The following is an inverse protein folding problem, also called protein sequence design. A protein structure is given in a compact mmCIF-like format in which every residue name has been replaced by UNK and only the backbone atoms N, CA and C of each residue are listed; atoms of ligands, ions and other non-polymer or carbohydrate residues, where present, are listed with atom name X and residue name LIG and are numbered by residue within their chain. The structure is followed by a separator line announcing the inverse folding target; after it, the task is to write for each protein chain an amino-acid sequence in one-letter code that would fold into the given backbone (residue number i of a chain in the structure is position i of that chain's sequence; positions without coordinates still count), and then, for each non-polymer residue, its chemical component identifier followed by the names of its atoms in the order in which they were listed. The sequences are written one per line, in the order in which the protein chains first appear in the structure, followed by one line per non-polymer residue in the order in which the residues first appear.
data_IF_883894024684
#
_entry.id   IF_883894024684
#
_cell.length_a   1.000
_cell.length_b   1.000
_cell.length_c   1.000
_cell.angle_alpha   90.00
_cell.angle_beta   90.00
_cell.angle_gamma   90.00
#
_symmetry.space_group_name_H-M   'P 1'
#
loop_
_entity.id
_entity.type
_entity.pdbx_description
1 polymer ?
#
# COMPACT_ATOMS: atom_id res chain seq x y z
N UNK A 1 9.42 7.93 -1.58
CA UNK A 1 7.75 6.24 -1.73
C UNK A 1 7.82 6.08 -0.49
N UNK A 2 6.75 5.33 0.19
CA UNK A 2 6.48 4.30 0.83
C UNK A 2 6.19 2.77 0.89
N UNK A 3 7.18 1.77 1.05
CA UNK A 3 7.81 0.63 0.99
C UNK A 3 7.26 -0.28 2.08
N UNK A 4 6.80 -1.33 2.24
CA UNK A 4 6.46 -2.54 3.06
C UNK A 4 6.89 -4.11 2.42
N UNK A 5 8.28 -4.60 3.24
CA UNK A 5 8.95 -5.97 2.86
C UNK A 5 7.74 -6.93 3.67
N UNK A 6 6.95 -7.88 3.11
CA UNK A 6 6.54 -8.57 3.64
C UNK A 6 7.20 -9.67 3.37
N UNK A 7 7.68 -10.21 4.17
CA UNK A 7 8.33 -12.04 4.50
C UNK A 7 7.19 -12.52 5.19
N UNK A 8 7.45 -13.69 3.95
CA UNK A 8 6.07 -15.04 3.96
C UNK A 8 7.20 -16.47 3.36
N UNK A 9 6.64 -17.71 3.96
CA UNK A 9 7.37 -18.46 3.70
C UNK A 9 6.99 -19.26 2.57
N UNK A 10 7.87 -19.61 1.64
CA UNK A 10 7.37 -19.89 0.15
C UNK A 10 6.67 -21.00 0.14
N UNK A 11 6.62 -22.17 0.89
CA UNK A 11 5.03 -23.23 0.97
C UNK A 11 4.37 -22.87 1.68
N UNK A 12 3.81 -21.21 2.28
CA UNK A 12 2.84 -21.60 2.75
C UNK A 12 2.85 -19.61 2.83
N UNK A 13 1.74 -19.09 1.57
CA UNK A 13 1.71 -18.10 1.15
C UNK A 13 0.05 -17.51 1.44
N UNK A 14 -0.33 -18.31 2.45
CA UNK A 14 -2.06 -17.91 3.17
C UNK A 14 -1.90 -16.35 3.60
N UNK A 15 -2.94 -15.95 4.16
CA UNK A 15 -2.60 -14.54 5.05
C UNK A 15 -4.20 -15.05 6.08
N UNK A 16 -3.54 -14.66 6.84
CA UNK A 16 -4.61 -14.83 8.38
C UNK A 16 -5.91 -14.12 8.41
N UNK A 17 -5.70 -12.88 8.03
CA UNK A 17 -6.50 -11.59 7.64
C UNK A 17 -7.30 -11.64 6.52
N UNK A 18 -7.03 -12.47 5.40
CA UNK A 18 -7.62 -12.62 4.02
C UNK A 18 -8.84 -12.67 4.43
N UNK A 19 -9.42 -13.46 5.16
CA UNK A 19 -10.95 -13.50 5.25
C UNK A 19 -11.60 -12.03 5.34
N UNK A 20 -11.15 -10.98 5.95
CA UNK A 20 -11.80 -9.66 5.89
C UNK A 20 -11.77 -9.32 4.90
N UNK A 21 -10.93 -9.54 3.69
CA UNK A 21 -10.74 -8.16 2.23
C UNK A 21 -11.84 -9.59 1.37
N UNK A 22 -11.98 -10.69 1.41
CA UNK A 22 -12.24 -11.47 0.41
C UNK A 22 -13.48 -10.89 -0.44
N UNK A 23 -14.45 -10.29 0.05
CA UNK A 23 -15.60 -9.94 -0.95
C UNK A 23 -15.49 -8.24 -1.50
N UNK A 24 -14.28 -7.41 -1.11
CA UNK A 24 -13.74 -6.50 -1.71
C UNK A 24 -13.65 -6.79 -3.26
N UNK A 25 -14.71 -6.14 -4.10
CA UNK A 25 -14.48 -5.98 -5.44
C UNK A 25 -13.69 -4.76 -6.26
N UNK A 26 -12.99 -5.56 -7.29
CA UNK A 26 -11.84 -4.58 -7.74
C UNK A 26 -11.82 -4.90 -9.23
N UNK A 27 -11.63 -3.59 -9.74
CA UNK A 27 -11.09 -3.98 -10.99
C UNK A 27 -9.93 -4.21 -11.74
N UNK A 28 -9.62 -5.70 -12.60
CA UNK A 28 -8.63 -6.43 -12.56
C UNK A 28 -8.38 -5.79 -13.95
N UNK A 29 -7.10 -5.88 -14.34
CA UNK A 29 -6.49 -5.85 -16.00
C UNK A 29 -5.50 -7.23 -16.02
N UNK A 30 -6.14 -8.41 -16.02
CA UNK A 30 -4.95 -9.20 -15.95
C UNK A 30 -4.46 -9.33 -17.39
N UNK A 31 -2.90 -10.10 -17.02
CA UNK A 31 -2.14 -10.46 -18.17
C UNK A 31 -2.75 -10.90 -19.60
N UNK A 32 -3.71 -12.35 -19.49
CA UNK A 32 -3.89 -12.59 -21.03
C UNK A 32 -5.43 -11.92 -21.47
N UNK A 33 -5.80 -10.91 -20.59
CA UNK A 33 -6.46 -9.52 -21.52
C UNK A 33 -5.30 -8.43 -22.26
N UNK A 34 -4.42 -8.50 -21.86
CA UNK A 34 -3.57 -7.43 -22.50
C UNK A 34 -2.49 -7.65 -23.27
N UNK A 35 -2.64 -9.16 -23.21
CA UNK A 35 -2.00 -10.32 -24.55
C UNK A 35 -3.03 -10.57 -25.93
N UNK A 36 -4.46 -10.37 -25.50
CA UNK A 36 -5.41 -9.88 -26.50
C UNK A 36 -5.67 -8.72 -27.22
N UNK A 37 -4.80 -7.98 -26.85
CA UNK A 37 -4.73 -6.26 -27.58
C UNK A 37 -5.95 -5.49 -26.61
N UNK A 38 -6.52 -6.09 -25.62
CA UNK A 38 -7.79 -5.65 -24.69
C UNK A 38 -7.14 -4.88 -23.48
N UNK A 39 -7.72 -3.52 -23.73
CA UNK A 39 -7.75 -3.07 -22.00
C UNK A 39 -9.13 -3.08 -20.99
N UNK A 40 -10.13 -3.72 -21.37
CA UNK A 40 -11.43 -3.81 -20.71
C UNK A 40 -10.89 -4.47 -18.99
N UNK A 41 -11.13 -3.99 -18.19
CA UNK A 41 -11.64 -4.62 -16.82
C UNK A 41 -12.19 -5.78 -16.45
N UNK A 42 -11.95 -6.55 -15.64
CA UNK A 42 -13.00 -7.82 -15.31
C UNK A 42 -12.97 -7.27 -13.88
N UNK A 43 -14.53 -6.50 -13.65
CA UNK A 43 -14.70 -6.99 -12.32
C UNK A 43 -14.95 -8.14 -11.59
N UNK A 44 -14.24 -8.15 -10.31
CA UNK A 44 -14.74 -9.35 -9.87
C UNK A 44 -13.95 -9.03 -7.65
N UNK A 45 -14.49 -10.49 -7.44
CA UNK A 45 -13.87 -10.44 -6.10
C UNK A 45 -12.18 -10.39 -5.63
N UNK A 46 -11.42 -10.04 -4.92
CA UNK A 46 -10.37 -10.74 -4.83
C UNK A 46 -10.34 -12.20 -4.24
N UNK A 47 -11.32 -12.38 -3.29
CA UNK A 47 -11.51 -14.10 -3.26
C UNK A 47 -11.60 -14.69 -4.14
N UNK A 48 -12.50 -14.77 -5.24
CA UNK A 48 -12.87 -15.11 -6.13
C UNK A 48 -11.55 -15.21 -7.52
N UNK A 49 -11.38 -13.91 -7.44
CA UNK A 49 -9.38 -14.06 -7.73
C UNK A 49 -8.42 -14.50 -7.47
N UNK A 50 -8.41 -14.44 -5.81
CA UNK A 50 -7.46 -16.04 -5.63
C UNK A 50 -7.70 -17.19 -5.87
N UNK A 51 -9.18 -17.59 -5.54
CA UNK A 51 -9.49 -19.09 -6.14
C UNK A 51 -9.66 -19.39 -7.12
N UNK A 52 -9.91 -18.92 -8.14
CA UNK A 52 -9.41 -19.19 -9.76
C UNK A 52 -8.16 -18.63 -10.39
N UNK A 53 -6.97 -18.56 -9.58
CA UNK A 53 -5.36 -18.38 -9.96
C UNK A 53 -5.53 -17.47 -10.54
N UNK A 54 -6.44 -15.76 -10.55
CA UNK A 54 -6.06 -14.97 -11.34
C UNK A 54 -4.87 -14.16 -10.17
N UNK A 55 -5.07 -13.59 -9.13
CA UNK A 55 -4.00 -13.48 -8.34
C UNK A 55 -3.32 -14.59 -7.45
N UNK A 56 -1.67 -14.77 -6.98
CA UNK A 56 -1.54 -16.23 -7.21
C UNK A 56 -1.26 -16.64 -5.67
N UNK A 57 -1.52 -15.82 -4.48
CA UNK A 57 -1.68 -16.18 -2.93
C UNK A 57 -2.47 -15.26 -2.10
N UNK A 58 -3.29 -15.58 -1.11
CA UNK A 58 -3.82 -15.22 -0.26
C UNK A 58 -3.25 -13.65 0.40
N UNK A 59 -1.83 -13.83 0.53
CA UNK A 59 -1.05 -12.99 0.69
C UNK A 59 -1.04 -11.34 -0.22
N UNK A 60 -0.72 -11.93 -1.20
CA UNK A 60 -0.56 -10.63 -2.57
C UNK A 60 -2.21 -10.56 -2.64
N UNK A 61 -3.51 -11.56 -2.39
CA UNK A 61 -4.55 -10.75 -2.65
C UNK A 61 -4.79 -9.64 -1.44
N UNK A 62 -4.58 -10.44 -0.19
CA UNK A 62 -4.93 -9.21 0.85
C UNK A 62 -3.90 -7.71 0.65
N UNK A 63 -2.99 -7.84 0.14
CA UNK A 63 -2.06 -6.38 0.11
C UNK A 63 -2.94 -5.59 -1.06
N UNK A 64 -3.43 -6.17 -2.24
CA UNK A 64 -3.81 -5.61 -3.11
C UNK A 64 -5.35 -4.99 -3.05
N UNK A 65 -6.53 -5.66 -1.63
CA UNK A 65 -7.33 -5.51 -1.11
C UNK A 65 -7.12 -4.20 -0.09
N UNK A 66 -6.11 -4.15 0.53
CA UNK A 66 -5.67 -3.11 1.29
C UNK A 66 -5.17 -2.12 0.64
N UNK A 67 -4.50 -1.66 -0.64
CA UNK A 67 -4.42 -1.08 -1.02
C UNK A 67 -5.64 -0.47 -1.74
N UNK A 68 -6.39 -1.01 -2.31
CA UNK A 68 -7.82 -0.83 -2.98
C UNK A 68 -8.56 0.35 -1.78
N UNK A 69 -8.52 -0.41 -0.69
CA UNK A 69 -9.32 0.37 0.89
C UNK A 69 -8.57 1.71 0.90
N UNK A 70 -7.08 2.08 0.96
CA UNK A 70 -6.49 3.06 1.49
C UNK A 70 -6.69 4.48 0.35
N UNK A 71 -6.10 3.40 -1.21
CA UNK A 71 -6.72 4.71 -2.23
C UNK A 71 -7.98 5.27 -2.34
N UNK A 72 -8.45 4.69 -2.12
CA UNK A 72 -10.46 5.47 -1.96
C UNK A 72 -10.70 5.92 -0.44
N UNK A 73 -10.31 5.60 0.34
CA UNK A 73 -10.03 6.13 1.76
C UNK A 73 -9.71 7.43 1.53
N UNK A 74 -8.21 7.65 0.87
CA UNK A 74 -7.59 9.11 0.79
C UNK A 74 -8.13 10.28 -0.77
N UNK A 75 -9.38 9.48 -1.23
CA UNK A 75 -10.37 10.75 -2.10
C UNK A 75 -9.92 9.82 -3.31
N UNK A 76 -9.06 8.85 -3.82
CA UNK A 76 -9.40 8.49 -5.46
C UNK A 76 -10.49 7.74 -5.57
N UNK A 77 -11.24 8.28 -6.80
CA UNK A 77 -12.18 7.67 -7.30
C UNK A 77 -12.08 6.20 -8.11
N UNK A 78 -12.49 5.30 -7.14
CA UNK A 78 -12.60 3.62 -7.45
C UNK A 78 -12.99 3.56 -9.18
N UNK A 79 -13.67 4.26 -9.31
CA UNK A 79 -13.78 3.83 -11.14
C UNK A 79 -12.99 3.92 -11.59
N UNK A 80 -12.02 5.42 -11.49
CA UNK A 80 -10.85 5.56 -12.39
C UNK A 80 -9.05 5.08 -11.47
N UNK A 81 -9.35 3.81 -10.73
CA UNK A 81 -8.52 2.90 -10.55
C UNK A 81 -9.03 1.59 -10.42
N UNK A 82 -7.74 0.88 -11.13
CA UNK A 82 -7.43 -0.48 -11.53
C UNK A 82 -6.45 -1.20 -11.18
N UNK A 83 -6.40 -3.05 -10.48
CA UNK A 83 -5.02 -3.22 -11.02
C UNK A 83 -5.01 -4.40 -11.99
N UNK A 84 -3.89 -3.46 -12.92
CA UNK A 84 -3.25 -4.25 -13.90
C UNK A 84 -1.70 -5.51 -13.16
N UNK A 85 -2.35 -6.40 -14.39
CA UNK A 85 -1.60 -7.35 -13.61
C UNK A 85 0.35 -7.27 -14.98
N UNK A 86 1.28 -7.82 -14.59
CA UNK A 86 2.72 -7.65 -15.09
C UNK A 86 2.35 -8.49 -16.55
N UNK A 87 2.76 -8.38 -17.78
CA UNK A 87 3.18 -9.15 -18.29
C UNK A 87 4.22 -10.19 -18.02
N UNK A 88 4.19 -11.04 -18.85
CA UNK A 88 5.54 -11.86 -18.64
C UNK A 88 6.95 -11.69 -19.08
N UNK A 89 6.85 -10.38 -20.04
CA UNK A 89 8.55 -9.73 -20.44
C UNK A 89 8.70 -8.44 -19.62
N UNK A 90 7.86 -8.32 -18.78
CA UNK A 90 8.02 -7.24 -18.28
C UNK A 90 8.37 -7.45 -16.58
N UNK A 91 7.71 -8.61 -16.07
CA UNK A 91 7.93 -9.33 -14.87
C UNK A 91 9.76 -9.17 -14.77
N UNK A 92 10.06 -9.21 -13.93
CA UNK A 92 11.04 -8.92 -12.99
C UNK A 92 11.62 -10.52 -12.93
N UNK A 93 12.53 -10.69 -13.73
CA UNK A 93 13.45 -12.55 -13.71
C UNK A 93 13.15 -13.59 -11.80
N UNK A 94 12.48 -12.95 -11.40
CA UNK A 94 12.43 -13.41 -10.21
C UNK A 94 11.00 -13.09 -9.52
N UNK A 95 10.28 -12.16 -9.65
CA UNK A 95 8.74 -12.41 -9.67
C UNK A 95 7.79 -13.63 -9.89
N UNK A 96 7.26 -13.94 -8.89
CA UNK A 96 6.45 -14.97 -9.61
C UNK A 96 4.95 -14.24 -10.06
N UNK A 97 4.06 -12.96 -9.24
CA UNK A 97 3.24 -12.31 -10.10
C UNK A 97 3.91 -10.96 -9.47
N UNK A 98 2.75 -10.12 -10.47
CA UNK A 98 2.87 -8.71 -9.73
C UNK A 98 1.73 -7.63 -10.27
N UNK A 99 1.17 -7.09 -9.48
CA UNK A 99 0.20 -6.16 -9.86
C UNK A 99 -0.18 -4.71 -9.74
N UNK A 100 0.29 -3.72 -10.13
CA UNK A 100 0.17 -2.26 -10.55
C UNK A 100 -1.27 -1.74 -10.04
N UNK A 101 -1.52 -1.04 -9.02
CA UNK A 101 -2.45 -0.41 -8.80
C UNK A 101 -2.30 1.53 -9.62
N UNK A 102 -3.19 1.55 -10.86
CA UNK A 102 -3.13 2.50 -11.58
C UNK A 102 -4.40 3.01 -11.63
N UNK A 103 -3.60 4.41 -11.80
CA UNK A 103 -5.15 5.91 -11.19
C UNK A 103 -5.21 6.12 -13.23
N UNK A 104 -6.05 6.44 -13.29
CA UNK A 104 -6.72 7.05 -14.33
C UNK A 104 -6.21 8.69 -14.51
N UNK A 105 -5.07 9.26 -14.98
CA UNK A 105 -5.21 10.94 -14.96
C UNK A 105 -5.21 11.40 -16.62
N UNK A 106 -5.46 12.90 -16.34
CA UNK A 106 -4.47 13.50 -17.83
C UNK A 106 -3.97 12.83 -18.48
N UNK A 107 -2.39 11.98 -18.20
CA UNK A 107 -1.78 11.63 -18.57
C UNK A 107 -2.03 10.17 -19.04
N UNK A 108 -3.55 9.80 -18.70
CA UNK A 108 -3.62 8.36 -19.19
C UNK A 108 -3.69 7.16 -17.84
N UNK A 109 -3.62 5.83 -18.09
CA UNK A 109 -3.13 5.44 -16.78
C UNK A 109 -1.37 4.96 -16.12
N UNK A 110 -1.44 5.84 -15.26
CA UNK A 110 -0.14 5.59 -14.36
C UNK A 110 -0.08 4.90 -13.09
N UNK A 111 0.94 3.75 -13.13
CA UNK A 111 0.95 2.72 -11.85
C UNK A 111 1.51 4.13 -11.26
N UNK A 112 0.85 3.99 -9.46
CA UNK A 112 0.95 4.53 -8.60
C UNK A 112 1.53 3.88 -7.88
N UNK A 113 0.77 2.18 -7.04
CA UNK A 113 1.22 1.52 -6.27
C UNK A 113 1.50 0.36 -7.14
N UNK A 114 3.07 -0.12 -6.91
CA UNK A 114 3.41 -1.73 -7.84
C UNK A 114 3.15 -2.88 -6.15
N UNK A 115 2.60 -3.62 -6.51
CA UNK A 115 2.55 -5.18 -5.57
C UNK A 115 2.88 -6.39 -5.81
N UNK A 116 4.20 -6.87 -5.58
CA UNK A 116 5.12 -7.21 -6.28
C UNK A 116 5.29 -8.76 -5.29
N UNK A 117 5.15 -9.94 -6.08
CA UNK A 117 6.18 -11.39 -5.24
C UNK A 117 7.43 -11.43 -5.42
N UNK A 118 8.04 -10.78 -5.09
CA UNK A 118 9.67 -10.54 -5.48
C UNK A 118 10.29 -11.81 -5.24
N UNK A 119 9.70 -13.39 -4.55
CA UNK A 119 10.61 -13.88 -4.14
C UNK A 119 11.57 -14.03 -3.12
N UNK A 120 12.27 -14.86 -3.13
CA UNK A 120 14.02 -15.13 -2.55
C UNK A 120 14.86 -13.80 -2.89
N UNK A 121 14.65 -13.43 -3.93
CA UNK A 121 15.68 -12.67 -4.71
C UNK A 121 17.11 -12.11 -3.93
N UNK A 122 16.59 -10.79 -3.64
CA UNK A 122 16.98 -9.90 -2.35
C UNK A 122 17.86 -10.63 -1.62
N UNK A 123 17.48 -11.06 -0.72
CA UNK A 123 18.20 -12.05 0.65
C UNK A 123 19.03 -12.84 -0.17
N UNK A 124 18.86 -13.99 -1.31
CA UNK A 124 19.73 -14.71 -1.78
C UNK A 124 20.65 -13.92 -2.70
N UNK A 125 20.68 -12.29 -3.25
CA UNK A 125 21.97 -11.88 -3.84
C UNK A 125 22.69 -11.64 -2.20
N UNK A 126 22.35 -10.64 -1.65
CA UNK A 126 22.77 -10.05 -0.39
C UNK A 126 23.53 -11.70 0.39
N UNK A 127 22.75 -12.59 0.60
CA UNK A 127 23.11 -13.70 1.27
C UNK A 127 24.68 -14.31 1.00
N UNK A 128 24.09 -14.61 -0.52
CA UNK A 128 25.72 -15.03 -1.58
C UNK A 128 26.65 -13.81 -1.75
N UNK A 129 27.00 -12.35 -1.68
CA UNK A 129 27.59 -11.44 -1.52
C UNK A 129 27.76 -11.11 0.20
N UNK A 130 27.51 -11.03 0.95
CA UNK A 130 27.87 -10.43 2.07
C UNK A 130 28.65 -12.36 2.74
N UNK A 131 28.43 -13.00 2.21
CA UNK A 131 28.39 -14.36 3.08
C UNK A 131 27.57 -14.51 4.29
N UNK A 132 26.55 -14.24 5.08
CA UNK A 132 25.92 -14.12 5.78
C UNK A 132 24.39 -14.40 5.28
N UNK A 133 24.24 -15.49 5.98
CA UNK A 133 22.48 -16.52 6.29
C UNK A 133 21.69 -15.37 6.53
N UNK A 134 20.86 -15.17 5.56
CA UNK A 134 19.51 -14.57 5.73
C UNK A 134 18.91 -15.95 5.50
N UNK A 135 18.37 -16.27 6.23
CA UNK A 135 17.16 -17.40 6.32
C UNK A 135 16.18 -17.43 7.65
N UNK A 136 15.22 -18.05 7.15
CA UNK A 136 14.76 -18.48 8.60
C UNK A 136 15.09 -19.52 9.09
N UNK A 137 15.00 -20.58 10.25
CA UNK A 137 14.77 -21.24 10.55
C UNK A 137 13.99 -21.87 11.75
N UNK A 138 13.15 -22.80 11.16
CA UNK A 138 11.32 -23.04 12.02
C UNK A 138 11.83 -24.77 12.42
N UNK A 139 11.41 -24.33 13.78
CA UNK A 139 11.53 -25.93 14.44
C UNK A 139 9.95 -26.36 13.57
N UNK A 140 10.41 -27.96 12.93
CA UNK A 140 9.57 -28.63 12.43
C UNK A 140 8.48 -29.44 13.71
N UNK A 141 7.30 -29.58 13.42
CA UNK A 141 6.41 -30.34 14.75
C UNK A 141 6.63 -31.28 14.51
N UNK A 142 6.97 -32.16 13.49
CA UNK A 142 7.57 -33.88 13.69
C UNK A 142 8.73 -33.46 13.05
N UNK A 143 9.85 -34.22 13.59
CA UNK A 143 11.12 -34.81 12.54
C UNK A 143 10.97 -35.28 11.22
N UNK A 144 11.60 -35.07 10.57
CA UNK A 144 11.23 -34.98 9.54
C UNK A 144 12.20 -36.22 8.94
N UNK A 145 12.31 -37.48 8.47
CA UNK A 145 13.43 -38.59 8.04
C UNK A 145 13.87 -38.54 6.67
N UNK A 146 14.72 -37.72 6.38
CA UNK A 146 15.21 -37.47 5.34
C UNK A 146 16.73 -38.59 4.90
N UNK A 147 16.46 -39.03 3.74
CA UNK A 147 17.53 -39.77 3.38
C UNK A 147 17.97 -38.89 1.75
N UNK A 148 19.26 -38.68 2.00
CA UNK A 148 20.14 -38.01 1.17
C UNK A 148 21.06 -38.65 0.87
N UNK A 149 22.07 -38.61 -0.40
CA UNK A 149 23.77 -38.95 -0.65
C UNK A 149 24.48 -37.77 -0.18
N UNK A 150 25.10 -38.12 0.98
CA UNK A 150 26.42 -37.36 1.42
C UNK A 150 27.39 -37.36 0.71
N UNK A 151 28.47 -36.64 1.04
CA UNK A 151 29.69 -36.79 0.66
C UNK A 151 30.83 -36.69 1.87
N UNK A 152 31.50 -38.06 2.02
CA UNK A 152 32.73 -37.81 3.12
C UNK A 152 33.96 -37.74 2.14
N UNK A 153 34.58 -36.53 2.55
CA UNK A 153 35.61 -35.88 2.32
C UNK A 153 36.83 -37.27 3.24
N UNK A 154 37.98 -37.96 2.63
CA UNK A 154 39.22 -38.36 3.62
C UNK A 154 40.11 -37.53 3.72
N UNK A 155 40.08 -36.43 4.87
CA UNK A 155 40.68 -35.37 4.74
C UNK A 155 42.10 -35.44 5.03
N UNK A 156 42.43 -36.49 5.78
CA UNK A 156 44.01 -37.15 5.63
C UNK A 156 44.90 -36.69 4.23
N UNK A 157 44.44 -37.72 3.12
CA UNK A 157 44.38 -37.74 2.02
C UNK A 157 43.96 -36.69 0.42
N UNK A 158 42.89 -36.32 1.33
CA UNK A 158 42.12 -34.87 -0.24
C UNK A 158 43.36 -33.79 0.66
N UNK A 159 43.68 -33.18 1.54
CA UNK A 159 44.81 -31.98 1.96
C UNK A 159 45.93 -32.03 0.87
N UNK A 160 46.84 -33.41 1.20
CA UNK A 160 47.61 -33.39 0.94
C UNK A 160 47.82 -33.87 -1.06
N UNK A 161 46.84 -34.16 -1.52
CA UNK A 161 46.65 -34.51 -2.69
C UNK A 161 46.46 -33.04 -3.58
N UNK A 162 45.30 -32.50 -3.48
CA UNK A 162 45.07 -31.41 -4.27
C UNK A 162 46.03 -29.63 -3.35
N UNK A 163 46.59 -30.02 -2.23
CA UNK A 163 47.50 -28.52 -1.63
C UNK A 163 46.54 -27.08 -1.86
N UNK A 164 46.74 -26.49 -2.51
CA UNK A 164 46.33 -24.94 -2.92
C UNK A 164 45.22 -24.88 -2.97
N UNK A 165 44.79 -26.08 -3.48
CA UNK A 165 43.34 -26.32 -4.72
C UNK A 165 42.22 -26.70 -3.48
N UNK A 166 43.13 -27.99 -2.56
CA UNK A 166 41.91 -28.49 -1.63
C UNK A 166 40.69 -27.89 -1.32
N UNK A 167 40.78 -26.34 -1.05
CA UNK A 167 39.53 -25.51 -0.29
C UNK A 167 38.55 -25.25 -1.49
N UNK A 168 39.29 -24.99 -2.64
CA UNK A 168 38.09 -25.27 -4.12
C UNK A 168 37.43 -26.66 -4.54
N UNK A 169 38.26 -27.17 -4.38
CA UNK A 169 37.41 -28.68 -4.73
C UNK A 169 36.94 -29.30 -3.49
N UNK A 170 36.88 -28.47 -2.21
CA UNK A 170 35.81 -29.55 -1.39
C UNK A 170 35.23 -28.40 -1.73
N UNK A 171 34.98 -27.09 -1.71
CA UNK A 171 33.67 -26.34 -1.91
C UNK A 171 32.44 -26.79 -2.99
N UNK A 172 33.81 -26.94 -4.01
CA UNK A 172 32.90 -27.63 -5.70
C UNK A 172 32.14 -28.93 -5.41
N UNK A 173 32.88 -29.68 -4.58
CA UNK A 173 32.35 -31.51 -4.10
C UNK A 173 30.71 -31.11 -3.50
N UNK A 174 31.25 -29.91 -2.15
CA UNK A 174 30.39 -29.91 -1.10
C UNK A 174 28.91 -29.02 -1.66
N UNK A 175 29.20 -28.53 -2.70
CA UNK A 175 28.17 -27.47 -3.53
C UNK A 175 27.18 -28.24 -4.77
N UNK A 176 27.35 -29.63 -4.86
CA UNK A 176 26.60 -30.39 -5.53
C UNK A 176 25.41 -30.87 -5.57
N UNK A 177 24.54 -30.84 -6.16
CA UNK A 177 23.23 -30.81 -6.55
C UNK A 177 22.99 -32.49 -6.07
N UNK A 178 21.79 -33.41 -5.58
CA UNK A 178 21.89 -34.72 -5.22
C UNK A 178 21.69 -35.61 -6.60
N UNK A 179 21.44 -35.19 -7.70
CA UNK A 179 21.62 -35.83 -8.95
C UNK A 179 22.96 -35.68 -9.52
N UNK A 180 23.72 -34.70 -9.32
CA UNK A 180 25.06 -34.61 -9.60
C UNK A 180 25.82 -35.80 -8.41
N UNK A 181 25.77 -35.80 -7.13
CA UNK A 181 26.07 -36.95 -6.71
C UNK A 181 25.96 -37.77 -7.01
N UNK A 182 24.94 -38.36 -7.71
CA UNK A 182 24.17 -39.65 -8.10
C UNK A 182 24.78 -40.13 -9.15
N UNK A 183 25.28 -38.94 -10.02
CA UNK A 183 27.01 -39.37 -11.50
C UNK A 183 27.63 -39.66 -10.87
N UNK A 184 28.12 -38.76 -9.86
CA UNK A 184 29.36 -38.98 -9.24
C UNK A 184 29.62 -40.16 -8.72
N UNK A 185 28.65 -40.22 -7.82
CA UNK A 185 28.95 -42.02 -7.32
C UNK A 185 28.78 -42.78 -8.63
N UNK A 186 27.72 -43.26 -9.54
CA UNK A 186 27.88 -43.76 -10.51
C UNK A 186 29.17 -43.73 -11.30
N UNK A 187 29.74 -42.75 -11.66
CA UNK A 187 31.21 -43.06 -12.15
C UNK A 187 32.25 -43.66 -11.15
N UNK A 188 32.23 -43.12 -9.68
CA UNK A 188 33.23 -43.79 -9.19
C UNK A 188 32.97 -45.34 -9.03
N UNK A 189 31.55 -45.80 -9.00
CA UNK A 189 31.74 -47.12 -8.96
C UNK A 189 32.25 -47.38 -9.98
N UNK A 190 31.79 -47.38 -11.18
CA UNK A 190 32.15 -48.23 -12.49
C UNK A 190 33.18 -48.25 -12.59
N UNK A 191 34.53 -46.85 -12.74
CA UNK A 191 35.64 -46.74 -13.06
C UNK A 191 36.52 -46.65 -12.18
N UNK A 192 36.16 -46.63 -10.44
CA UNK A 192 37.23 -46.48 -9.44
C UNK A 192 37.46 -44.76 -9.55
N UNK A 193 37.13 -44.54 -10.52
CA UNK A 193 37.74 -42.91 -10.66
C UNK A 193 36.97 -41.23 -10.99
N UNK A 194 36.56 -40.42 -10.92
CA UNK A 194 35.77 -38.97 -11.22
C UNK A 194 36.81 -38.08 -11.57
N UNK A 195 36.40 -37.57 -12.76
CA UNK A 195 37.19 -36.64 -13.10
C UNK A 195 36.31 -35.18 -13.57
N UNK A 196 36.56 -33.76 -13.10
CA UNK A 196 35.75 -33.28 -13.77
C UNK A 196 36.45 -31.79 -13.53
N UNK A 197 35.98 -30.70 -13.96
CA UNK A 197 36.41 -29.60 -13.62
C UNK A 197 36.01 -28.44 -12.81
N UNK A 198 36.78 -27.58 -12.22
CA UNK A 198 36.56 -26.65 -11.29
C UNK A 198 36.37 -25.49 -11.70
N UNK A 199 35.78 -24.61 -11.52
CA UNK A 199 36.11 -23.13 -11.72
C UNK A 199 36.86 -22.61 -10.94
N UNK A 200 37.79 -21.95 -11.48
CA UNK A 200 39.55 -21.52 -10.69
C UNK A 200 40.66 -22.48 -10.84
N UNK A 201 40.30 -23.65 -11.62
CA UNK A 201 41.51 -24.67 -11.81
C UNK A 201 41.54 -25.00 -13.16
N UNK A 202 42.60 -24.52 -13.80
CA UNK A 202 42.91 -25.11 -15.10
C UNK A 202 43.46 -26.23 -15.85
N UNK A 203 43.38 -27.08 -14.48
CA UNK A 203 43.44 -28.81 -14.58
C UNK A 203 41.99 -29.33 -14.44
N UNK A 204 42.24 -30.41 -15.14
CA UNK A 204 40.95 -31.41 -14.76
C UNK A 204 41.14 -32.27 -13.33
N UNK A 205 40.56 -32.02 -12.67
CA UNK A 205 40.58 -32.65 -10.95
C UNK A 205 40.14 -33.89 -11.16
N UNK A 206 40.63 -35.04 -10.87
CA UNK A 206 40.72 -36.95 -10.37
C UNK A 206 40.44 -36.64 -9.01
N UNK A 207 39.52 -37.31 -8.84
CA UNK A 207 39.51 -37.92 -7.45
C UNK A 207 38.89 -39.67 -7.52
N UNK A 208 39.20 -40.21 -6.40
CA UNK A 208 39.23 -41.57 -6.85
C UNK A 208 38.10 -42.04 -5.21
N UNK A 209 38.05 -43.09 -5.01
CA UNK A 209 37.07 -43.80 -3.95
C UNK A 209 38.15 -43.85 -2.43
N UNK A 210 39.48 -43.31 -2.52
CA UNK A 210 39.98 -43.49 -1.24
C UNK A 210 39.81 -41.96 -0.79
N UNK A 211 39.58 -41.05 -1.54
CA UNK A 211 39.59 -39.55 -1.35
C UNK A 211 38.39 -39.10 -0.39
N UNK A 212 37.25 -39.46 -1.63
CA UNK A 212 35.69 -39.48 -1.66
C UNK A 212 34.96 -40.32 -1.10
N UNK A 213 34.21 -40.81 -0.48
CA UNK A 213 32.94 -41.41 -0.26
C UNK A 213 31.70 -40.85 -0.60
N UNK A 214 30.58 -41.57 -1.07
CA UNK A 214 29.62 -41.47 -1.79
C UNK A 214 28.13 -42.15 -1.11
N UNK A 215 27.49 -41.91 0.03
CA UNK A 215 27.03 -42.74 0.52
C UNK A 215 25.64 -42.23 0.95
N UNK A 216 24.30 -42.80 1.03
CA UNK A 216 22.91 -42.34 1.31
C UNK A 216 23.28 -42.47 2.81
N UNK A 217 22.72 -41.54 3.47
CA UNK A 217 22.25 -41.52 4.69
C UNK A 217 20.93 -40.77 5.46
N UNK A 218 20.22 -41.79 6.16
CA UNK A 218 18.97 -41.04 7.13
C UNK A 218 19.43 -40.12 7.96
N UNK A 219 19.40 -38.79 7.88
CA UNK A 219 19.29 -37.89 8.58
C UNK A 219 18.00 -37.67 9.16
N UNK A 220 17.50 -37.54 10.62
CA UNK A 220 16.31 -37.00 11.11
C UNK A 220 16.36 -35.41 11.49
N UNK A 221 15.97 -34.69 10.64
CA UNK A 221 15.59 -33.13 10.59
C UNK A 221 14.82 -32.51 11.45
N UNK A 222 15.19 -31.79 12.40
CA UNK A 222 14.39 -30.84 13.57
C UNK A 222 13.68 -29.44 13.34
N UNK A 223 14.82 -28.94 12.08
CA UNK A 223 14.35 -27.82 11.26
C UNK A 223 14.77 -27.48 10.17
N UNK A 224 13.58 -26.99 9.63
CA UNK A 224 13.72 -26.80 8.14
C UNK A 224 14.33 -24.96 8.02
N UNK A 225 14.80 -25.27 7.54
CA UNK A 225 15.87 -23.65 6.95
C UNK A 225 15.54 -22.97 5.85
N UNK A 226 14.97 -22.20 5.25
CA UNK A 226 14.40 -21.69 3.76
C UNK A 226 14.75 -19.72 3.94
N UNK A 227 14.49 -19.69 2.57
CA UNK A 227 14.51 -18.24 2.77
C UNK A 227 13.67 -17.80 2.53
N UNK A 228 13.09 -16.37 3.26
CA UNK A 228 11.55 -16.59 3.13
C UNK A 228 11.45 -15.59 1.45
N UNK A 229 10.40 -15.89 0.54
CA UNK A 229 9.88 -14.56 -0.13
C UNK A 229 9.27 -13.62 0.39
N UNK A 230 8.87 -12.43 -0.46
CA UNK A 230 8.88 -11.40 -0.36
C UNK A 230 7.87 -10.65 -0.95
N UNK A 231 6.84 -10.52 -0.46
CA UNK A 231 5.31 -9.46 -1.08
C UNK A 231 5.88 -7.92 -0.80
N UNK A 232 6.13 -7.31 -1.56
CA UNK A 232 6.28 -5.73 -1.58
C UNK A 232 5.38 -4.61 -2.44
N UNK A 233 4.37 -4.47 -1.86
CA UNK A 233 3.61 -2.87 -1.56
C UNK A 233 5.08 -1.94 -1.97
N UNK A 234 5.02 -1.27 -3.28
CA UNK A 234 5.64 0.02 -2.98
C UNK A 234 4.89 1.39 -3.86
N UNK A 235 4.77 1.97 -2.67
CA UNK A 235 3.78 3.55 -3.04
C UNK A 235 4.53 4.55 -3.34
N UNK A 236 4.25 5.12 -4.77
CA UNK A 236 4.35 6.12 -5.20
C UNK A 236 3.74 7.48 -4.83
N UNK A 237 4.06 7.91 -3.28
CA UNK A 237 3.28 8.84 -2.58
C UNK A 237 2.83 10.33 -3.67
N UNK A 238 3.67 10.85 -4.62
CA UNK A 238 3.71 11.60 -5.09
C UNK A 238 2.67 11.78 -6.13
N UNK A 239 2.65 10.57 -6.91
CA UNK A 239 1.78 10.13 -8.58
C UNK A 239 0.15 9.91 -7.58
N UNK A 240 0.31 9.37 -6.51
CA UNK A 240 -0.58 9.21 -5.41
C UNK A 240 -1.85 10.79 -5.36
N UNK A 241 -1.04 11.45 -4.77
CA UNK A 241 -1.15 13.08 -4.65
C UNK A 241 -1.57 13.50 -6.01
N UNK A 242 -0.90 13.15 -6.90
CA UNK A 242 -1.33 14.03 -8.07
C UNK A 242 -2.60 13.54 -8.45
N UNK A 243 -2.80 12.49 -8.91
CA UNK A 243 -3.96 11.24 -9.17
C UNK A 243 -5.52 11.95 -8.62
N UNK A 244 -5.47 12.08 -6.55
CA UNK A 244 -6.26 12.74 -5.96
C UNK A 244 -6.45 14.05 -6.06
N UNK A 245 -5.63 14.90 -6.60
CA UNK A 245 -6.25 16.05 -6.82
C UNK A 245 -6.76 16.20 -7.98
N UNK A 246 -6.69 15.66 -9.08
CA UNK A 246 -7.06 15.01 -10.65
C UNK A 246 -8.78 14.60 -10.41
N UNK A 247 -8.91 13.79 -9.20
CA UNK A 247 -9.76 12.91 -9.42
C UNK A 247 -10.91 13.79 -8.34
N UNK A 248 -10.64 14.26 -7.58
CA UNK A 248 -11.04 15.42 -6.89
C UNK A 248 -11.42 17.29 -7.46
N UNK A 249 -10.65 17.57 -8.36
CA UNK A 249 -11.41 18.76 -8.43
C UNK A 249 -12.17 18.78 -10.06
N UNK A 250 -12.73 19.63 -9.51
CA UNK A 250 -14.05 20.27 -10.44
C UNK A 250 -14.26 21.79 -9.91
N UNK A 251 -15.66 22.22 -10.89
CA UNK A 251 -15.88 23.61 -11.02
C UNK A 251 -17.57 23.17 -10.82
N UNK A 252 -18.15 24.59 -10.37
CA UNK A 252 -19.40 24.60 -9.47
C UNK A 252 -20.39 25.55 -11.06
N UNK A 253 -21.26 24.08 -11.41
CA UNK A 253 -21.87 24.38 -11.73
C UNK A 253 -22.57 25.56 -12.47
N UNK A 254 -22.85 26.56 -11.83
CA UNK A 254 -23.33 28.03 -11.98
C UNK A 254 -21.76 28.87 -12.29
N UNK A 255 -20.81 28.57 -11.77
CA UNK A 255 -19.88 29.76 -11.82
C UNK A 255 -18.45 28.89 -12.30
N UNK A 256 -18.18 28.83 -13.86
CA UNK A 256 -16.93 28.13 -13.58
C UNK A 256 -15.49 28.94 -13.55
N UNK A 257 -15.32 29.46 -12.58
CA UNK A 257 -14.62 29.89 -11.71
C UNK A 257 -14.37 29.75 -10.85
N UNK A 258 -15.06 29.34 -10.05
CA UNK A 258 -15.12 28.68 -8.71
C UNK A 258 -14.97 27.12 -8.37
N UNK A 259 -13.43 27.05 -8.68
CA UNK A 259 -13.12 25.50 -8.46
C UNK A 259 -13.27 24.98 -6.97
N UNK A 260 -12.94 24.17 -6.79
CA UNK A 260 -13.79 23.32 -6.10
C UNK A 260 -12.47 21.73 -5.17
N UNK A 261 -11.64 22.00 -4.47
CA UNK A 261 -11.14 20.47 -4.44
C UNK A 261 -11.28 19.35 -3.50
N UNK A 262 -12.61 18.44 -3.86
CA UNK A 262 -13.58 17.67 -3.07
C UNK A 262 -12.50 16.59 -2.31
N UNK A 263 -11.52 16.78 -1.36
CA UNK A 263 -10.41 16.28 -0.36
C UNK A 263 -11.54 15.72 0.51
N UNK A 264 -11.02 14.43 1.07
CA UNK A 264 -12.16 13.97 1.64
C UNK A 264 -11.58 14.46 3.37
N UNK A 265 -12.51 15.08 4.13
CA UNK A 265 -12.21 15.32 5.38
C UNK A 265 -11.10 14.57 6.17
N UNK A 266 -10.48 13.48 6.00
CA UNK A 266 -9.74 12.81 7.10
C UNK A 266 -8.29 13.15 6.05
N UNK A 267 -7.85 13.66 4.73
CA UNK A 267 -6.64 14.20 4.34
C UNK A 267 -6.70 15.60 4.02
N UNK A 268 -8.01 16.19 3.99
CA UNK A 268 -7.84 17.66 3.86
C UNK A 268 -6.59 18.47 4.67
N UNK A 269 -5.65 19.27 3.98
CA UNK A 269 -5.08 20.24 5.41
C UNK A 269 -5.29 20.86 6.42
N UNK A 270 -6.27 21.66 5.81
CA UNK A 270 -7.09 22.48 6.98
C UNK A 270 -8.51 21.80 6.82
N UNK A 271 -8.89 21.42 7.83
CA UNK A 271 -10.15 20.60 8.27
C UNK A 271 -11.32 22.19 7.92
N UNK A 272 -11.22 23.21 9.03
CA UNK A 272 -12.44 24.38 9.26
C UNK A 272 -11.48 25.60 8.91
N UNK A 273 -12.31 25.70 7.96
CA UNK A 273 -12.31 27.31 7.66
C UNK A 273 -12.96 28.28 9.22
N UNK A 274 -12.17 29.22 9.85
CA UNK A 274 -12.88 29.83 11.08
C UNK A 274 -13.24 31.26 10.40
N UNK A 275 -14.35 31.82 10.19
CA UNK A 275 -14.79 33.34 9.81
C UNK A 275 -15.80 34.03 10.65
N UNK A 276 -15.59 34.87 10.66
CA UNK A 276 -16.48 35.90 11.19
C UNK A 276 -17.37 36.99 9.62
N UNK A 277 -18.28 37.24 10.54
CA UNK A 277 -19.20 37.20 9.40
C UNK A 277 -19.06 38.45 9.12
N UNK A 278 -18.65 39.64 10.05
CA UNK A 278 -18.09 40.60 8.97
C UNK A 278 -16.21 41.04 10.25
N UNK A 279 -16.18 42.09 10.22
CA UNK A 279 -14.49 42.55 10.96
C UNK A 279 -15.04 43.64 12.43
N UNK A 280 -16.61 43.24 12.38
CA UNK A 280 -16.64 43.86 14.35
C UNK A 280 -15.89 43.54 14.98
N UNK A 281 -15.49 44.57 16.19
CA UNK A 281 -14.60 44.22 17.20
C UNK A 281 -15.65 43.10 18.09
N UNK A 282 -17.22 43.41 18.20
CA UNK A 282 -18.54 42.34 19.21
C UNK A 282 -18.11 40.62 18.66
N UNK A 283 -17.33 40.65 17.52
CA UNK A 283 -17.31 39.05 16.86
C UNK A 283 -16.47 38.13 17.42
N UNK A 284 -15.12 39.08 18.13
CA UNK A 284 -13.99 38.59 18.26
C UNK A 284 -13.97 37.69 19.77
N UNK A 285 -14.65 37.62 20.66
CA UNK A 285 -14.41 36.95 21.83
C UNK A 285 -15.01 35.60 21.40
N UNK A 286 -16.12 35.25 21.09
CA UNK A 286 -16.94 34.54 20.29
C UNK A 286 -15.79 33.47 19.25
N UNK A 287 -14.92 34.31 18.78
CA UNK A 287 -13.74 33.92 17.43
C UNK A 287 -12.77 33.23 18.17
N UNK A 288 -12.34 34.14 19.31
CA UNK A 288 -11.34 33.57 20.25
C UNK A 288 -11.84 32.08 20.47
N UNK A 289 -13.21 32.13 21.24
CA UNK A 289 -13.42 30.70 22.21
C UNK A 289 -13.34 29.76 21.23
N UNK A 290 -14.26 30.02 20.17
CA UNK A 290 -14.40 28.89 19.21
C UNK A 290 -13.30 28.29 18.41
N UNK A 291 -12.27 29.14 18.10
CA UNK A 291 -10.79 29.07 18.00
C UNK A 291 -10.20 28.03 18.77
N UNK A 292 -10.25 28.40 19.95
CA UNK A 292 -9.91 27.75 21.64
C UNK A 292 -10.27 26.33 21.49
N UNK A 293 -11.33 25.88 21.52
CA UNK A 293 -12.37 25.11 21.06
C UNK A 293 -11.68 23.93 20.45
N UNK A 294 -11.64 24.63 18.71
CA UNK A 294 -10.98 23.87 18.01
C UNK A 294 -9.34 23.23 18.14
N UNK A 295 -8.53 24.11 18.65
CA UNK A 295 -7.14 23.60 19.13
C UNK A 295 -7.38 22.81 20.57
N UNK A 296 -7.84 23.10 21.46
CA UNK A 296 -8.17 21.96 22.67
C UNK A 296 -8.43 20.80 21.99
N UNK A 297 -8.86 20.33 20.76
CA UNK A 297 -9.85 19.38 19.84
C UNK A 297 -8.80 18.74 18.88
N UNK A 298 -7.59 19.38 18.95
CA UNK A 298 -6.92 19.37 17.85
C UNK A 298 -7.46 19.35 16.37
N UNK A 299 -8.15 19.76 16.09
CA UNK A 299 -8.89 20.21 14.77
C UNK A 299 -7.88 21.52 13.91
N UNK A 300 -7.24 20.61 12.96
CA UNK A 300 -6.51 21.87 11.93
C UNK A 300 -7.30 23.44 11.48
N UNK A 301 -7.22 24.17 11.54
CA UNK A 301 -8.40 24.82 11.26
C UNK A 301 -7.66 26.45 10.61
N UNK A 302 -8.01 27.01 9.92
CA UNK A 302 -7.80 28.49 9.91
C UNK A 302 -8.70 29.83 9.88
N UNK A 303 -8.14 31.26 10.55
CA UNK A 303 -9.10 31.76 10.39
C UNK A 303 -9.02 32.80 9.14
N UNK A 304 -10.00 33.50 8.54
CA UNK A 304 -9.72 34.44 7.55
C UNK A 304 -10.90 35.26 8.02
N UNK A 305 -10.45 36.57 8.83
CA UNK A 305 -11.16 38.12 9.13
C UNK A 305 -10.28 38.74 8.11
N UNK A 306 -10.18 38.57 6.80
CA UNK A 306 -9.79 39.57 5.52
C UNK A 306 -11.14 40.42 5.55
N UNK A 307 -10.88 41.50 4.74
CA UNK A 307 -12.21 42.44 4.42
C UNK A 307 -13.08 41.46 3.23
N UNK A 308 -12.45 40.58 2.73
CA UNK A 308 -13.36 40.16 1.55
C UNK A 308 -14.71 39.67 2.18
N UNK A 309 -15.23 39.50 0.94
CA UNK A 309 -16.82 38.90 1.09
C UNK A 309 -17.13 37.80 1.73
N UNK A 310 -17.92 37.27 2.53
CA UNK A 310 -17.95 35.65 2.93
C UNK A 310 -17.93 34.60 1.72
N UNK A 311 -18.69 35.27 0.68
CA UNK A 311 -18.64 33.99 -0.18
C UNK A 311 -17.19 33.92 -0.68
N UNK A 312 -16.58 35.20 -1.12
CA UNK A 312 -15.04 34.91 -1.39
C UNK A 312 -14.12 34.37 -0.56
N UNK A 313 -14.59 34.28 0.73
CA UNK A 313 -13.39 33.30 1.94
C UNK A 313 -14.16 32.14 1.32
N UNK A 314 -15.29 31.83 1.20
CA UNK A 314 -15.50 30.37 0.86
C UNK A 314 -14.83 29.91 -0.19
N UNK A 315 -15.10 30.89 -1.43
CA UNK A 315 -14.78 30.28 -2.92
C UNK A 315 -12.88 30.09 -2.58
N UNK A 316 -12.05 30.51 -1.96
CA UNK A 316 -10.91 30.50 -1.90
C UNK A 316 -10.66 29.09 -0.96
N UNK A 317 -11.40 28.92 -0.13
CA UNK A 317 -10.80 28.54 0.97
C UNK A 317 -11.78 26.65 0.03
N UNK A 318 -12.91 26.64 -0.44
CA UNK A 318 -13.20 25.66 -1.06
C UNK A 318 -12.15 24.98 -2.76
N UNK A 319 -11.62 26.24 -3.53
CA UNK A 319 -10.20 25.58 -3.92
C UNK A 319 -9.09 24.98 -2.83
N UNK A 320 -8.86 25.38 -2.15
CA UNK A 320 -7.55 24.72 -1.62
C UNK A 320 -8.22 23.50 -0.93
N UNK A 321 -9.71 23.01 -0.84
CA UNK A 321 -10.17 21.56 -0.36
C UNK A 321 -10.57 21.86 1.23
N UNK A 322 -10.90 22.95 1.83
CA UNK A 322 -11.17 23.03 3.04
C UNK A 322 -12.66 22.23 2.99
N UNK A 323 -12.80 21.36 3.64
CA UNK A 323 -13.95 20.49 3.84
C UNK A 323 -15.31 21.69 4.79
N UNK A 324 -15.03 22.11 5.32
CA UNK A 324 -16.21 23.07 6.86
C UNK A 324 -15.63 24.17 6.77
N UNK A 325 -16.57 24.82 6.44
CA UNK A 325 -16.57 26.50 6.63
C UNK A 325 -17.44 26.84 8.74
N UNK A 326 -17.11 27.02 9.73
CA UNK A 326 -17.47 28.00 10.40
C UNK A 326 -17.73 29.08 10.51
N UNK A 327 -19.25 29.63 10.11
CA UNK A 327 -19.37 31.05 10.47
C UNK A 327 -19.99 31.68 11.62
N UNK A 328 -19.32 32.44 12.21
CA UNK A 328 -19.49 33.34 13.39
C UNK A 328 -20.15 34.71 13.39
N UNK A 329 -21.37 35.28 13.42
CA UNK A 329 -22.75 35.90 13.19
C UNK A 329 -22.92 37.13 14.58
N UNK A 330 -23.65 37.64 14.09
CA UNK A 330 -24.49 38.78 15.34
C UNK A 330 -25.08 37.66 16.34
N UNK A 331 -25.99 36.59 16.12
CA UNK A 331 -26.64 36.03 16.80
C UNK A 331 -25.66 35.17 18.01
N UNK A 332 -24.51 34.66 17.14
CA UNK A 332 -23.15 34.03 18.01
C UNK A 332 -22.76 34.84 19.17
N UNK A 333 -23.35 35.85 19.51
CA UNK A 333 -22.56 36.79 20.60
C UNK A 333 -23.95 36.24 21.82
N UNK A 334 -25.48 36.00 21.24
CA UNK A 334 -26.19 35.97 22.35
C UNK A 334 -26.14 34.75 22.94
N UNK A 335 -26.16 33.56 22.02
CA UNK A 335 -26.10 32.26 22.14
C UNK A 335 -25.04 31.51 22.02
N UNK A 336 -24.28 31.69 21.53
CA UNK A 336 -22.82 30.92 20.93
C UNK A 336 -23.31 30.53 19.92
N UNK A 337 -24.02 29.86 19.24
CA UNK A 337 -24.05 29.59 17.78
C UNK A 337 -23.47 29.80 16.95
N UNK A 338 -23.18 28.69 15.87
CA UNK A 338 -22.60 28.91 15.08
C UNK A 338 -22.74 27.87 13.89
N UNK A 339 -22.92 28.98 12.68
CA UNK A 339 -22.99 28.43 11.52
C UNK A 339 -22.02 27.41 10.95
N UNK A 340 -22.06 26.22 10.77
CA UNK A 340 -21.66 25.27 9.62
C UNK A 340 -21.93 24.69 8.31
N UNK A 341 -21.11 25.41 7.92
CA UNK A 341 -21.13 24.67 5.84
C UNK A 341 -20.42 24.05 5.10
N UNK A 342 -20.92 22.86 4.53
CA UNK A 342 -20.16 21.72 4.23
C UNK A 342 -19.19 22.43 2.77
N UNK A 343 -18.57 21.70 2.34
CA UNK A 343 -18.17 22.37 1.44
C UNK A 343 -18.78 21.89 0.07
N UNK A 344 -18.78 20.95 -0.31
CA UNK A 344 -19.03 19.88 -1.72
C UNK A 344 -20.68 20.50 -2.14
N UNK A 345 -21.71 20.02 -1.16
CA UNK A 345 -22.83 20.27 -0.94
C UNK A 345 -23.33 22.07 -1.01
N UNK A 346 -22.34 22.57 -0.37
CA UNK A 346 -22.50 24.31 0.33
C UNK A 346 -23.82 24.31 1.18
N UNK A 347 -24.42 23.24 1.95
CA UNK A 347 -25.51 23.08 2.77
C UNK A 347 -25.01 23.46 4.48
N UNK A 348 -26.16 24.14 4.87
CA UNK A 348 -25.66 24.94 5.96
C UNK A 348 -26.53 24.37 7.08
N UNK A 349 -25.78 24.49 8.50
CA UNK A 349 -26.48 24.01 9.57
C UNK A 349 -26.34 24.81 10.91
N UNK A 350 -26.65 25.24 12.16
CA UNK A 350 -26.51 26.00 12.70
C UNK A 350 -26.95 24.99 14.30
N UNK A 351 -26.14 25.28 15.01
CA UNK A 351 -26.12 24.63 16.35
C UNK A 351 -25.22 25.34 17.13
N UNK A 352 -24.88 24.76 18.44
CA UNK A 352 -24.04 25.32 19.56
C UNK A 352 -22.44 24.64 18.85
N UNK A 353 -21.51 25.83 18.91
CA UNK A 353 -20.11 25.85 18.50
C UNK A 353 -19.41 23.66 18.69
N UNK A 354 -19.98 23.59 20.08
CA UNK A 354 -19.57 22.09 20.24
C UNK A 354 -20.20 21.36 19.76
N UNK A 355 -21.50 21.57 19.41
CA UNK A 355 -21.88 20.46 18.87
C UNK A 355 -21.57 20.18 17.27
N UNK A 356 -21.27 21.38 16.86
CA UNK A 356 -20.55 21.65 15.71
C UNK A 356 -18.85 21.36 15.38
N UNK A 357 -18.36 21.51 16.51
CA UNK A 357 -17.21 20.56 16.72
C UNK A 357 -17.13 19.00 16.51
N UNK A 358 -18.04 18.96 17.53
CA UNK A 358 -18.50 17.38 17.36
C UNK A 358 -18.77 16.62 16.16
N UNK A 359 -19.72 17.18 15.81
CA UNK A 359 -19.85 16.75 13.80
C UNK A 359 -18.39 16.45 12.99
N UNK A 360 -18.09 17.82 13.08
CA UNK A 360 -16.62 18.02 12.38
C UNK A 360 -15.82 16.73 13.02
N UNK A 361 -15.96 16.43 13.94
CA UNK A 361 -14.73 15.30 14.57
C UNK A 361 -15.76 13.83 13.94
N UNK A 362 -16.60 13.41 13.71
CA UNK A 362 -17.34 12.13 13.20
C UNK A 362 -17.43 11.98 12.16
N UNK A 363 -17.46 13.42 11.48
CA UNK A 363 -17.12 13.34 9.88
C UNK A 363 -15.58 12.42 9.19
N UNK A 364 -14.97 13.55 10.23
CA UNK A 364 -13.43 13.53 9.69
C UNK A 364 -13.19 12.44 10.28
N UNK A 365 -13.03 11.73 11.49
CA UNK A 365 -12.25 10.42 12.27
C UNK A 365 -12.68 9.16 12.39
N UNK A 366 -14.31 9.46 12.03
CA UNK A 366 -15.40 8.36 12.52
C UNK A 366 -16.21 7.99 11.32
N UNK A 367 -15.69 8.43 9.81
CA UNK A 367 -16.88 7.98 8.71
C UNK A 367 -17.74 8.01 8.50
N UNK A 368 -18.29 9.02 9.04
CA UNK A 368 -19.93 9.56 9.84
C UNK A 368 -19.94 10.09 7.91
N UNK A 369 -21.26 10.13 7.84
CA UNK A 369 -21.83 11.02 6.68
C UNK A 369 -22.07 12.44 7.22
N UNK A 370 -22.19 13.10 6.35
CA UNK A 370 -23.04 14.80 6.46
C UNK A 370 -24.48 14.97 7.37
N UNK A 371 -25.23 13.71 6.88
CA UNK A 371 -26.24 14.14 7.02
C UNK A 371 -26.76 13.33 8.82
N UNK A 372 -25.83 12.12 8.91
CA UNK A 372 -25.80 11.47 10.36
C UNK A 372 -25.31 12.35 11.22
N UNK A 373 -24.25 13.01 10.68
CA UNK A 373 -23.38 14.17 11.81
C UNK A 373 -24.07 15.38 12.14
N UNK A 374 -25.00 16.14 11.26
CA UNK A 374 -26.01 17.11 11.57
C UNK A 374 -27.27 16.96 11.93
N UNK A 375 -27.52 15.52 11.93
CA UNK A 375 -28.83 15.39 12.44
C UNK A 375 -30.08 16.37 13.63
N UNK A 376 -28.98 16.59 14.56
CA UNK A 376 -29.30 17.18 15.31
C UNK A 376 -29.50 18.86 15.18
N UNK A 377 -28.91 19.17 14.27
CA UNK A 377 -28.49 20.51 14.31
C UNK A 377 -29.52 21.31 13.13
N UNK A 378 -30.21 22.56 13.30
CA UNK A 378 -30.93 23.14 12.36
C UNK A 378 -30.53 23.36 11.21
N UNK A 379 -30.89 23.29 10.22
CA UNK A 379 -31.01 23.55 8.43
C UNK A 379 -30.99 24.77 8.81
N UNK A 380 -29.86 25.89 8.10
CA UNK A 380 -29.64 27.38 8.47
C UNK A 380 -29.92 27.78 6.65
N UNK A 381 -31.37 28.48 6.88
CA UNK A 381 -32.15 29.18 5.53
C UNK A 381 -30.67 30.48 5.72
N UNK A 382 -30.38 30.94 4.70
CA UNK A 382 -29.72 32.29 4.29
C UNK A 382 -31.22 33.41 4.33
N UNK A 383 -31.32 34.27 5.58
CA UNK A 383 -32.28 35.29 5.67
C UNK A 383 -31.91 36.46 4.43
N UNK A 384 -31.78 36.02 3.18
CA UNK A 384 -31.83 36.94 2.07
C UNK A 384 -32.25 36.90 1.24
N UNK A 385 -34.11 37.19 0.92
CA UNK A 385 -35.00 37.58 -0.04
C UNK A 385 -35.81 38.82 0.38
N UNK A 386 -36.12 38.91 1.88
CA UNK A 386 -37.46 39.66 1.81
C UNK A 386 -36.92 40.97 1.97
N UNK A 387 -36.57 41.56 2.61
CA UNK A 387 -35.70 42.54 3.38
C UNK A 387 -35.88 43.87 2.17
N UNK A 388 -35.88 43.27 0.69
CA UNK A 388 -35.41 44.30 -0.26
C UNK A 388 -37.07 44.16 -1.03
N UNK A 389 -37.82 43.71 -0.54
CA UNK A 389 -39.31 43.73 -1.18
C UNK A 389 -40.13 44.58 -0.22
N UNK A 390 -40.39 45.49 0.97
CA UNK A 390 -40.38 45.92 1.73
C UNK A 390 -40.16 47.83 2.12
N UNK A 391 -39.13 47.82 0.86
CA UNK A 391 -37.87 48.74 0.90
C UNK A 391 -38.61 49.97 -0.31
N UNK A 392 -39.31 48.64 -1.59
CA UNK A 392 -39.74 49.34 -2.57
C UNK A 392 -41.64 49.76 -2.59
N UNK A 393 -41.92 50.24 -1.43
CA UNK A 393 -43.32 50.35 -1.11
C UNK A 393 -43.17 51.71 -0.18
N UNK A 394 -42.77 52.54 0.24
CA UNK A 394 -43.48 53.65 0.91
C UNK A 394 -42.41 55.16 -0.11
#
# INVERSE_FOLDING_TARGET
MAEIEHYVDPEDKSHAKFKQVENIELNFLPRAVQESGKTDCIKETIGNAVKTGMVDNETLGYFIARIFLFLTKIGVDSKRLRFRQHMGNEMAHYAQDCWDAELESSYGWIECVGCADRSAYDLSVHSARTKEKLCVRQALPEPKIVERLEIDLEKKKFGPKFRKNASLVESWLVSRTECELENLQKQLNETGKAAFKVEGIDEEIEIDTSLVKIERRTRTEHIREYIPNVIEPSFGIGRVIYSIFEHSFWTRPEDSSRVVLSLPPLVAPTKVLLVPLSNNEVLKPILEKVSQALRQQKIPFKVDDSSASIGKRYARNDELGTPFGITIDFESTDDDSVTLRERDSTKQVRGSFQEIIEAIKKITYDDLSWEKATTNLKPFETKVEDELSELSVN
#
